data_IF_491551379332
#
_entry.id   IF_491551379332
#
_cell.length_a   1.000
_cell.length_b   1.000
_cell.length_c   1.000
_cell.angle_alpha   90.00
_cell.angle_beta   90.00
_cell.angle_gamma   90.00
#
_symmetry.space_group_name_H-M   'P 1'
#
loop_
_entity.id
_entity.type
_entity.pdbx_description
1 polymer ?
#
# COMPACT_ATOMS: atom_id res chain seq x y z
N UNK A 1 9.05 -15.77 16.63
CA UNK A 1 8.13 -16.50 15.41
C UNK A 1 7.18 -15.33 15.41
N UNK A 2 5.92 -15.39 15.62
CA UNK A 2 4.74 -15.00 15.46
C UNK A 2 5.06 -13.24 15.04
N UNK A 3 6.30 -12.62 15.73
CA UNK A 3 6.23 -11.35 15.42
C UNK A 3 6.64 -10.71 14.04
N UNK A 4 7.96 -11.71 14.00
CA UNK A 4 8.63 -11.53 12.50
C UNK A 4 7.41 -12.06 11.49
N UNK A 5 7.11 -13.01 11.24
CA UNK A 5 6.09 -13.26 10.54
C UNK A 5 5.02 -12.11 9.83
N UNK A 6 4.71 -11.16 11.30
CA UNK A 6 4.06 -10.13 11.00
C UNK A 6 4.67 -8.97 10.44
N UNK A 7 5.96 -8.79 10.89
CA UNK A 7 6.67 -7.68 10.23
C UNK A 7 6.95 -7.81 9.07
N UNK A 8 7.40 -9.49 8.58
CA UNK A 8 7.73 -9.38 7.16
C UNK A 8 6.69 -9.07 6.22
N UNK A 9 5.02 -9.75 6.80
CA UNK A 9 4.16 -9.59 5.84
C UNK A 9 3.88 -8.15 5.67
N UNK A 10 4.31 -7.01 6.53
CA UNK A 10 4.01 -5.77 6.67
C UNK A 10 4.67 -5.42 5.42
N UNK A 11 6.05 -5.18 5.40
CA UNK A 11 7.15 -4.86 4.47
C UNK A 11 6.77 -5.53 2.90
N UNK A 12 6.22 -7.07 2.85
CA UNK A 12 5.68 -7.44 1.38
C UNK A 12 4.80 -6.42 0.72
N UNK A 13 3.63 -6.49 1.81
CA UNK A 13 2.44 -6.18 1.42
C UNK A 13 2.77 -4.33 0.63
N UNK A 14 3.67 -3.50 1.98
CA UNK A 14 4.46 -2.44 1.48
C UNK A 14 4.73 -2.51 0.20
N UNK A 15 5.41 -3.03 -0.21
CA UNK A 15 6.23 -3.04 -1.40
C UNK A 15 5.39 -3.52 -2.73
N UNK A 16 4.69 -4.44 -2.54
CA UNK A 16 3.62 -5.17 -3.54
C UNK A 16 2.84 -3.71 -3.42
N UNK A 17 2.02 -3.27 -2.88
CA UNK A 17 1.44 -2.06 -3.06
C UNK A 17 1.51 -0.45 -3.54
N UNK A 18 2.53 -0.40 -2.91
CA UNK A 18 3.73 0.75 -3.55
C UNK A 18 3.87 0.03 -5.36
N UNK A 19 4.41 -0.64 -5.54
CA UNK A 19 4.35 -0.85 -6.73
C UNK A 19 3.47 -0.99 -7.79
N UNK A 20 2.32 -1.71 -7.50
CA UNK A 20 1.28 -1.71 -7.76
C UNK A 20 0.43 -0.49 -8.56
N UNK A 21 0.58 0.58 -7.10
CA UNK A 21 -0.25 1.82 -7.23
C UNK A 21 0.59 2.67 -8.33
N UNK A 22 2.03 2.35 -8.15
CA UNK A 22 2.70 3.41 -9.06
C UNK A 22 2.58 2.73 -10.37
N UNK A 23 2.20 1.02 -10.76
CA UNK A 23 2.02 1.05 -11.99
C UNK A 23 0.41 1.58 -12.56
N UNK A 24 -0.51 1.50 -11.64
CA UNK A 24 -1.55 1.64 -11.89
C UNK A 24 -1.73 2.94 -12.73
N UNK A 25 -1.28 3.42 -11.64
CA UNK A 25 -1.18 5.17 -12.10
C UNK A 25 -0.47 5.17 -13.11
N UNK A 26 0.66 5.02 -13.88
CA UNK A 26 1.06 5.03 -14.86
C UNK A 26 0.96 4.63 -15.99
N UNK A 27 0.15 3.62 -15.84
CA UNK A 27 -0.79 3.30 -16.71
C UNK A 27 -2.14 3.66 -17.09
N UNK A 28 -2.96 4.52 -15.91
CA UNK A 28 -3.80 5.54 -16.56
C UNK A 28 -3.63 6.58 -17.23
N UNK A 29 -5.09 5.92 -18.12
CA UNK A 29 -5.19 7.29 -19.09
C UNK A 29 -5.30 8.40 -19.32
N UNK A 30 -4.65 9.19 -18.23
CA UNK A 30 -5.22 10.67 -17.44
C UNK A 30 -3.30 11.10 -17.64
N UNK A 31 -2.52 9.76 -16.88
CA UNK A 31 -1.34 10.37 -16.93
C UNK A 31 -0.31 9.79 -17.91
N UNK A 32 -1.02 8.85 -18.91
CA UNK A 32 -0.28 8.63 -20.33
C UNK A 32 -0.55 9.95 -21.32
N UNK A 33 -1.67 10.48 -21.00
CA UNK A 33 -2.00 11.88 -21.96
C UNK A 33 -1.21 13.26 -21.08
N UNK A 34 -0.73 13.19 -20.08
CA UNK A 34 -0.22 14.30 -19.54
C UNK A 34 1.64 13.88 -19.55
N UNK A 35 2.16 12.65 -19.71
CA UNK A 35 3.50 11.78 -20.07
C UNK A 35 3.64 12.35 -21.47
N UNK A 36 2.65 12.61 -22.91
CA UNK A 36 3.25 13.05 -24.09
C UNK A 36 2.95 12.15 -24.97
N UNK A 37 2.00 10.93 -24.74
CA UNK A 37 1.84 9.97 -25.86
C UNK A 37 0.63 10.16 -26.93
N UNK A 38 1.09 11.48 -27.30
CA UNK A 38 -0.09 12.22 -27.72
C UNK A 38 0.07 13.00 -28.76
N UNK A 39 0.76 12.90 -29.78
CA UNK A 39 1.07 13.73 -31.17
C UNK A 39 1.62 14.67 -31.29
N UNK A 40 1.80 15.86 -30.64
CA UNK A 40 2.66 16.83 -30.45
C UNK A 40 3.45 17.35 -29.36
N UNK A 41 4.61 17.19 -29.20
CA UNK A 41 5.07 17.63 -27.92
C UNK A 41 5.59 18.89 -27.32
N UNK A 42 4.30 19.18 -26.83
CA UNK A 42 3.50 20.52 -26.77
C UNK A 42 2.82 21.25 -25.08
N UNK A 43 2.94 19.48 -24.42
CA UNK A 43 2.20 19.78 -22.98
C UNK A 43 2.96 18.72 -22.30
N UNK A 44 4.10 18.29 -22.34
CA UNK A 44 4.83 17.16 -21.54
C UNK A 44 4.10 17.78 -19.88
N UNK A 45 3.24 17.23 -18.87
CA UNK A 45 2.67 18.48 -17.91
C UNK A 45 3.48 17.15 -16.43
N UNK A 46 4.93 17.02 -16.57
CA UNK A 46 5.88 17.15 -15.62
C UNK A 46 5.08 17.16 -13.84
N UNK A 47 4.14 18.01 -13.57
CA UNK A 47 3.69 18.79 -12.70
C UNK A 47 3.14 17.46 -11.79
N UNK A 48 1.85 16.82 -12.67
CA UNK A 48 1.63 15.22 -12.20
C UNK A 48 2.49 14.26 -11.53
N UNK A 49 3.50 14.00 -12.27
CA UNK A 49 5.05 13.54 -11.76
C UNK A 49 5.53 13.80 -10.30
N UNK A 50 5.56 14.78 -10.57
CA UNK A 50 6.41 15.39 -9.10
C UNK A 50 5.30 15.71 -8.04
N UNK A 51 4.10 16.22 -7.89
CA UNK A 51 2.99 16.21 -7.11
C UNK A 51 2.14 14.87 -6.75
N UNK A 52 1.63 13.80 -7.72
CA UNK A 52 0.77 12.85 -7.47
C UNK A 52 1.57 11.42 -7.73
N UNK A 53 2.97 11.27 -7.68
CA UNK A 53 3.49 9.88 -7.72
C UNK A 53 4.20 9.78 -6.25
N UNK A 54 4.68 10.79 -5.53
CA UNK A 54 4.93 10.48 -3.88
C UNK A 54 3.90 10.55 -3.11
N UNK A 55 2.41 10.59 -3.46
CA UNK A 55 1.14 10.34 -2.87
C UNK A 55 0.84 9.22 -2.80
N UNK A 56 0.89 8.82 -4.55
CA UNK A 56 0.49 7.60 -5.07
C UNK A 56 1.50 6.13 -4.55
N UNK A 57 2.89 6.53 -4.66
CA UNK A 57 4.02 5.76 -3.36
C UNK A 57 3.43 5.51 -2.43
N UNK A 58 3.04 6.61 -1.72
CA UNK A 58 2.80 6.67 0.19
C UNK A 58 1.63 5.85 0.25
N UNK A 59 0.27 6.11 -0.63
CA UNK A 59 -0.44 5.53 -0.23
C UNK A 59 -0.62 4.21 -0.73
N UNK A 60 0.02 3.47 -1.94
CA UNK A 60 0.36 2.22 -2.22
C UNK A 60 0.96 1.54 -1.25
N UNK A 61 1.79 2.29 -0.78
CA UNK A 61 2.92 1.71 0.50
C UNK A 61 1.86 1.72 1.99
N UNK A 62 1.12 2.41 2.11
CA UNK A 62 1.21 2.68 3.98
C UNK A 62 -0.62 2.24 3.60
N UNK A 63 -1.50 2.34 2.50
CA UNK A 63 -2.77 1.43 3.10
C UNK A 63 -2.77 0.07 3.17
N UNK A 64 -1.76 -0.52 2.66
CA UNK A 64 -1.60 -2.06 2.68
C UNK A 64 -1.21 -3.21 3.73
N UNK A 65 0.09 -1.70 4.24
CA UNK A 65 0.19 -2.31 5.82
C UNK A 65 -0.57 -2.12 6.51
N UNK A 66 -1.33 -1.13 6.97
CA UNK A 66 -2.41 -0.62 7.90
C UNK A 66 -3.61 -1.58 7.48
N UNK A 67 -3.96 -1.70 6.78
CA UNK A 67 -4.74 -3.17 6.48
C UNK A 67 -4.09 -4.37 7.41
N UNK A 68 -3.10 -4.80 6.28
CA UNK A 68 -1.83 -6.33 7.20
C UNK A 68 -1.85 -6.17 8.68
N UNK A 69 -1.39 -5.06 9.33
CA UNK A 69 -1.57 -4.62 10.88
C UNK A 69 -2.80 -4.87 11.49
N UNK A 70 -4.01 -4.25 10.90
CA UNK A 70 -5.31 -4.15 11.89
C UNK A 70 -5.97 -5.82 11.37
N UNK A 71 -5.80 -6.39 10.16
CA UNK A 71 -6.00 -8.26 10.15
C UNK A 71 -5.00 -8.18 11.51
N UNK A 72 -4.26 -8.75 11.66
CA UNK A 72 -3.24 -9.42 12.70
C UNK A 72 -3.90 -8.87 14.05
N UNK A 73 -3.80 -7.86 14.09
CA UNK A 73 -4.50 -6.95 15.53
C UNK A 73 -5.92 -7.57 15.80
N UNK A 74 -6.59 -7.61 14.42
CA UNK A 74 -7.93 -8.18 15.13
C UNK A 74 -8.26 -9.89 15.10
N UNK A 75 -7.32 -10.83 14.30
CA UNK A 75 -6.79 -11.89 14.47
C UNK A 75 -6.39 -12.59 16.08
N UNK A 76 -5.58 -11.49 16.65
CA UNK A 76 -4.96 -11.86 18.17
C UNK A 76 -5.67 -11.15 18.70
N UNK A 77 -6.48 -10.45 18.76
CA UNK A 77 -7.62 -10.06 19.91
C UNK A 77 -8.77 -11.36 19.76
N UNK A 78 -9.11 -11.83 18.84
CA UNK A 78 -9.72 -13.22 18.96
C UNK A 78 -9.05 -14.24 19.64
N UNK A 79 -7.97 -14.81 19.69
CA UNK A 79 -7.19 -15.94 20.11
C UNK A 79 -6.75 -15.33 21.42
N UNK A 80 -6.75 -14.45 22.09
CA UNK A 80 -6.99 -14.64 23.69
C UNK A 80 -8.18 -15.09 24.32
N UNK A 81 -8.03 -16.60 24.15
CA UNK A 81 -8.56 -17.94 25.17
C UNK A 81 -8.63 -16.96 26.56
N UNK A 82 -10.60 -17.13 26.92
CA UNK A 82 -10.49 -16.49 28.30
C UNK A 82 -10.17 -17.87 28.86
N UNK A 83 -8.52 -17.21 29.84
CA UNK A 83 -7.82 -18.37 30.96
C UNK A 83 -8.57 -17.41 32.22
N UNK A 84 -9.78 -17.36 32.29
CA UNK A 84 -10.41 -16.97 33.33
C UNK A 84 -10.99 -18.82 33.95
N UNK A 85 -10.35 -18.75 35.44
CA UNK A 85 -11.87 -19.88 36.20
C UNK A 85 -11.90 -21.45 36.03
N UNK A 86 -10.38 -21.61 36.53
CA UNK A 86 -10.45 -23.21 36.84
C UNK A 86 -9.23 -23.38 37.59
N UNK A 87 -8.70 -22.61 38.41
CA UNK A 87 -8.01 -22.82 40.16
C UNK A 87 -8.93 -22.16 41.31
N UNK A 88 -9.76 -23.07 41.82
CA UNK A 88 -10.39 -22.86 43.16
C UNK A 88 -10.74 -23.90 43.61
#
# INVERSE_FOLDING_TARGET
MKRDTVTYGGCLMSMAGAAGAVWLWGTSGRTQRHLGNGFENNGQDFGAVLTELPFVFLAGAVVPAAVWGLGAWLLGRRRRPRTSQFDA
#
